data_IF_849203715269
#
_entry.id   IF_849203715269
#
_cell.length_a   1.000
_cell.length_b   1.000
_cell.length_c   1.000
_cell.angle_alpha   90.00
_cell.angle_beta   90.00
_cell.angle_gamma   90.00
#
_symmetry.space_group_name_H-M   'P 1'
#
loop_
_entity.id
_entity.type
_entity.pdbx_description
1 polymer ?
#
# COMPACT_ATOMS: atom_id res chain seq x y z
N UNK A 1 30.44 -30.68 -19.33
CA UNK A 1 29.42 -29.96 -19.23
C UNK A 1 28.61 -28.63 -20.42
N UNK A 2 27.65 -29.37 -21.17
CA UNK A 2 27.42 -28.80 -21.87
C UNK A 2 26.14 -27.77 -21.90
N UNK A 3 26.85 -26.68 -22.60
CA UNK A 3 25.94 -25.14 -22.25
C UNK A 3 24.28 -25.14 -22.19
N UNK A 4 23.86 -25.34 -21.37
CA UNK A 4 22.48 -24.91 -21.49
C UNK A 4 21.56 -23.91 -22.28
N UNK A 5 21.80 -24.64 -23.93
CA UNK A 5 20.92 -24.08 -24.91
C UNK A 5 19.71 -23.17 -24.30
N UNK A 6 20.07 -21.96 -23.71
CA UNK A 6 18.63 -20.85 -23.51
C UNK A 6 17.94 -20.50 -25.25
N UNK A 7 16.17 -21.10 -24.62
CA UNK A 7 15.72 -20.75 -25.49
C UNK A 7 15.75 -19.78 -26.04
N UNK A 8 15.59 -19.24 -27.32
CA UNK A 8 15.28 -17.66 -28.14
C UNK A 8 14.29 -17.26 -27.51
N UNK A 9 14.16 -15.70 -26.78
CA UNK A 9 13.05 -15.08 -26.40
C UNK A 9 11.64 -15.46 -27.75
N UNK A 10 10.78 -15.27 -27.36
CA UNK A 10 9.65 -15.28 -28.17
C UNK A 10 9.22 -13.91 -29.25
N UNK A 11 9.45 -14.20 -30.12
CA UNK A 11 9.70 -12.97 -30.97
C UNK A 11 8.40 -12.27 -31.02
N UNK A 12 8.19 -11.35 -30.40
CA UNK A 12 7.01 -10.83 -30.17
C UNK A 12 6.59 -9.65 -31.58
N UNK A 13 6.10 -10.39 -32.18
CA UNK A 13 5.59 -9.55 -33.47
C UNK A 13 4.37 -8.63 -33.35
N UNK A 14 4.50 -7.69 -33.07
CA UNK A 14 3.60 -6.43 -32.95
C UNK A 14 3.72 -5.95 -34.29
N UNK A 15 2.42 -5.91 -34.91
CA UNK A 15 2.17 -5.36 -35.58
C UNK A 15 1.47 -4.07 -35.91
N UNK A 16 2.12 -3.10 -35.39
CA UNK A 16 1.85 -1.72 -35.18
C UNK A 16 1.28 -0.83 -36.70
N UNK A 17 -0.44 -0.12 -36.53
CA UNK A 17 -0.92 0.34 -37.97
C UNK A 17 0.02 1.11 -38.11
N UNK A 18 0.04 1.63 -39.87
CA UNK A 18 1.02 2.24 -40.26
C UNK A 18 0.24 4.05 -40.28
N UNK A 19 1.24 4.64 -39.29
CA UNK A 19 0.52 6.58 -38.88
C UNK A 19 0.30 7.26 -41.03
N UNK A 20 0.29 6.89 -41.55
CA UNK A 20 0.77 7.36 -42.72
C UNK A 20 -0.76 6.92 -43.48
N UNK A 21 -1.60 6.08 -43.10
CA UNK A 21 -2.62 5.25 -44.16
C UNK A 21 -3.38 5.75 -43.27
N UNK A 22 -4.43 6.06 -44.74
CA UNK A 22 -5.62 7.08 -44.57
C UNK A 22 -6.60 6.22 -44.42
N UNK A 23 -6.19 4.14 -44.80
CA UNK A 23 -7.38 3.47 -45.29
C UNK A 23 -7.93 3.00 -43.51
N UNK A 24 -7.42 3.65 -42.66
CA UNK A 24 -8.39 2.85 -41.56
C UNK A 24 -8.79 4.63 -40.67
N UNK A 25 -9.68 3.83 -39.55
CA UNK A 25 -10.28 5.65 -38.78
C UNK A 25 -9.25 6.28 -37.81
N UNK A 26 -9.10 6.91 -37.39
CA UNK A 26 -8.78 7.52 -36.20
C UNK A 26 -9.02 6.70 -35.03
N UNK A 27 -10.47 6.33 -34.77
CA UNK A 27 -10.69 5.41 -33.87
C UNK A 27 -10.02 3.73 -33.89
N UNK A 28 -10.18 3.47 -34.91
CA UNK A 28 -9.40 2.06 -35.29
C UNK A 28 -7.93 1.77 -34.96
N UNK A 29 -7.27 3.44 -35.30
CA UNK A 29 -6.13 3.38 -35.36
C UNK A 29 -5.61 3.49 -33.91
N UNK A 30 -6.33 4.35 -32.93
CA UNK A 30 -6.03 4.27 -31.49
C UNK A 30 -6.57 2.94 -31.23
N UNK A 31 -7.51 1.93 -30.96
CA UNK A 31 -7.79 1.01 -30.41
C UNK A 31 -6.71 -0.13 -30.96
N UNK A 32 -6.18 -0.27 -32.18
CA UNK A 32 -5.00 -1.03 -32.37
C UNK A 32 -3.99 -0.96 -31.81
N UNK A 33 -3.57 0.58 -31.47
CA UNK A 33 -2.13 0.81 -30.76
C UNK A 33 -2.80 0.44 -29.21
N UNK A 34 -4.03 1.16 -28.44
CA UNK A 34 -4.25 0.54 -27.59
C UNK A 34 -3.62 -1.35 -27.21
N UNK A 35 -4.70 -1.86 -27.71
CA UNK A 35 -4.96 -3.18 -28.04
C UNK A 35 -2.93 -3.79 -28.03
N UNK A 36 -1.65 -3.15 -29.26
CA UNK A 36 -0.28 -2.96 -28.92
C UNK A 36 -0.03 -2.85 -27.65
N UNK A 37 -0.25 -2.32 -27.10
CA UNK A 37 0.26 -1.15 -25.60
C UNK A 37 -0.07 -2.52 -24.40
N UNK A 38 -1.37 -3.02 -24.24
CA UNK A 38 -1.90 -3.70 -23.44
C UNK A 38 -0.67 -5.33 -23.77
N UNK A 39 -0.39 -5.49 -24.65
CA UNK A 39 0.13 -6.95 -25.36
C UNK A 39 1.81 -6.12 -24.99
N UNK A 40 2.46 -4.98 -24.33
CA UNK A 40 3.44 -4.54 -23.77
C UNK A 40 3.47 -4.87 -22.00
N UNK A 41 2.58 -4.36 -21.82
CA UNK A 41 2.26 -4.43 -20.18
C UNK A 41 1.88 -5.99 -19.80
N UNK A 42 1.38 -7.06 -20.60
CA UNK A 42 1.33 -8.42 -20.12
C UNK A 42 2.65 -8.81 -19.71
N UNK A 43 3.22 -8.48 -20.69
CA UNK A 43 5.00 -9.11 -20.65
C UNK A 43 6.02 -8.50 -20.04
N UNK A 44 5.57 -7.15 -19.57
CA UNK A 44 6.42 -6.20 -18.58
C UNK A 44 5.73 -6.51 -16.70
N UNK A 45 4.58 -6.56 -16.81
CA UNK A 45 4.42 -7.77 -15.66
C UNK A 45 4.64 -9.02 -15.49
N UNK A 46 4.65 -10.21 -16.22
CA UNK A 46 5.38 -11.11 -15.96
C UNK A 46 6.90 -11.63 -15.66
N UNK A 47 7.50 -10.31 -16.78
CA UNK A 47 8.61 -10.15 -16.87
C UNK A 47 9.27 -9.95 -15.30
N UNK A 48 8.12 -8.80 -14.39
CA UNK A 48 8.62 -8.90 -13.72
C UNK A 48 8.83 -9.30 -12.31
N UNK A 49 7.69 -10.22 -12.76
CA UNK A 49 7.21 -11.22 -11.47
C UNK A 49 8.39 -12.23 -11.40
N UNK A 50 9.04 -12.28 -12.74
CA UNK A 50 10.02 -13.03 -12.70
C UNK A 50 11.49 -12.67 -12.02
N UNK A 51 11.88 -11.60 -12.32
CA UNK A 51 12.65 -10.36 -11.65
C UNK A 51 12.42 -10.45 -10.00
N UNK A 52 11.38 -10.13 -9.40
CA UNK A 52 10.82 -10.33 -8.20
C UNK A 52 11.23 -11.64 -7.90
N UNK A 53 10.72 -12.90 -8.20
CA UNK A 53 11.23 -14.18 -7.73
C UNK A 53 12.76 -14.40 -7.73
N UNK A 54 13.36 -13.61 -8.45
CA UNK A 54 14.92 -14.16 -8.68
C UNK A 54 15.46 -13.13 -7.32
N UNK A 55 15.26 -12.09 -6.95
CA UNK A 55 15.45 -11.36 -6.45
C UNK A 55 14.88 -12.01 -4.86
N UNK A 56 13.90 -12.52 -4.67
CA UNK A 56 13.53 -13.42 -3.47
C UNK A 56 14.34 -14.46 -3.39
N UNK A 57 14.30 -15.25 -3.95
CA UNK A 57 15.95 -16.26 -4.04
C UNK A 57 17.37 -15.72 -3.29
N UNK A 58 17.85 -14.84 -4.47
CA UNK A 58 19.07 -13.99 -3.51
C UNK A 58 18.99 -13.50 -2.43
N UNK A 59 18.06 -12.92 -1.92
CA UNK A 59 17.69 -11.82 -0.51
C UNK A 59 17.83 -13.43 0.38
N UNK A 60 16.81 -14.46 0.01
CA UNK A 60 16.64 -15.28 0.87
C UNK A 60 18.34 -16.79 1.20
N UNK A 61 18.90 -16.90 0.49
CA UNK A 61 19.69 -17.40 0.14
C UNK A 61 20.68 -16.49 1.00
N UNK A 62 21.16 -15.77 0.71
CA UNK A 62 21.92 -14.47 2.01
C UNK A 62 21.45 -14.55 3.16
N UNK A 63 20.10 -14.53 3.67
CA UNK A 63 20.04 -14.73 4.52
C UNK A 63 20.19 -15.97 5.81
N UNK A 64 19.90 -17.04 5.03
CA UNK A 64 20.18 -18.37 5.53
C UNK A 64 21.33 -18.27 6.30
N UNK A 65 22.43 -18.05 5.57
CA UNK A 65 24.12 -17.71 5.99
C UNK A 65 24.21 -19.28 5.24
N UNK A 66 25.79 -19.30 5.78
CA UNK A 66 26.43 -20.78 5.39
C UNK A 66 28.17 -20.14 4.99
N UNK A 67 28.88 -21.61 4.66
CA UNK A 67 30.01 -20.96 3.72
C UNK A 67 29.74 -21.11 2.24
N UNK A 68 30.29 -19.88 1.62
CA UNK A 68 29.73 -19.68 0.55
C UNK A 68 29.06 -18.41 0.07
N UNK A 69 29.09 -17.66 1.11
CA UNK A 69 28.13 -15.99 1.55
C UNK A 69 29.00 -15.69 0.04
N UNK A 70 28.07 -15.06 -0.46
CA UNK A 70 28.04 -13.74 -1.39
C UNK A 70 28.25 -12.35 -0.50
N UNK A 71 28.70 -11.55 -1.56
CA UNK A 71 29.13 -10.25 -0.86
C UNK A 71 27.36 -9.37 0.01
N UNK A 72 26.52 -10.83 -0.07
CA UNK A 72 25.57 -9.93 0.69
C UNK A 72 24.44 -9.10 -0.60
N UNK A 73 23.00 -9.21 -0.11
CA UNK A 73 22.22 -9.00 -1.19
C UNK A 73 22.12 -7.60 -1.02
N UNK A 74 22.47 -6.78 -0.72
CA UNK A 74 22.81 -5.54 -0.92
C UNK A 74 23.65 -5.17 -2.07
N UNK A 75 24.91 -5.97 -1.92
CA UNK A 75 25.91 -5.55 -2.87
C UNK A 75 25.88 -5.97 -4.44
N UNK A 76 24.98 -7.36 -3.68
CA UNK A 76 24.64 -7.75 -5.34
C UNK A 76 23.50 -7.11 -6.32
N UNK A 77 22.68 -6.07 -5.24
CA UNK A 77 21.68 -4.97 -5.96
C UNK A 77 22.47 -3.87 -7.01
N UNK A 78 23.90 -3.67 -5.57
CA UNK A 78 24.99 -2.33 -6.55
C UNK A 78 25.05 -2.80 -8.00
N UNK A 79 25.95 -4.09 -7.64
CA UNK A 79 26.57 -4.32 -9.01
C UNK A 79 25.66 -4.50 -10.35
N UNK A 80 24.33 -4.69 -10.02
CA UNK A 80 23.52 -4.89 -11.15
C UNK A 80 22.50 -3.26 -11.21
N UNK A 81 23.04 -2.51 -10.78
CA UNK A 81 22.66 -0.68 -10.38
C UNK A 81 21.27 -0.97 -10.39
N UNK A 82 20.48 -2.36 -9.32
CA UNK A 82 19.36 -2.16 -8.67
C UNK A 82 19.12 -1.45 -7.69
N UNK A 83 18.15 -0.28 -7.66
CA UNK A 83 17.68 0.56 -6.64
C UNK A 83 17.03 -0.42 -5.16
N UNK A 84 17.71 -1.03 -3.88
CA UNK A 84 17.08 -1.10 -3.11
C UNK A 84 14.76 -1.05 -3.27
N UNK A 85 14.62 0.15 -3.20
CA UNK A 85 13.28 0.33 -2.98
C UNK A 85 12.29 -0.36 -4.67
N UNK A 86 13.03 -0.29 -5.82
CA UNK A 86 13.01 -1.30 -6.76
C UNK A 86 13.09 -2.54 -6.53
N UNK A 87 14.17 -3.12 -6.05
CA UNK A 87 14.07 -4.62 -5.42
C UNK A 87 13.22 -5.13 -4.71
N UNK A 88 12.56 -4.36 -3.30
CA UNK A 88 11.58 -4.32 -2.48
C UNK A 88 10.33 -4.64 -3.17
N UNK A 89 9.92 -3.94 -4.48
CA UNK A 89 9.08 -3.81 -5.24
C UNK A 89 8.08 -4.74 -5.91
N UNK A 90 9.54 -5.56 -6.55
CA UNK A 90 9.46 -6.28 -7.67
C UNK A 90 9.51 -7.68 -6.73
N UNK A 91 9.89 -7.86 -5.33
CA UNK A 91 10.00 -9.03 -4.26
C UNK A 91 8.46 -9.01 -3.95
N UNK A 92 7.84 -7.53 -3.34
CA UNK A 92 6.45 -7.69 -3.07
C UNK A 92 5.51 -8.02 -4.72
N UNK A 93 5.70 -8.22 -5.68
CA UNK A 93 4.95 -8.51 -6.74
C UNK A 93 5.00 -10.33 -6.98
N UNK A 94 6.20 -10.62 -6.74
CA UNK A 94 6.19 -11.81 -6.64
C UNK A 94 5.39 -12.75 -5.63
N UNK A 95 5.53 -12.10 -4.65
CA UNK A 95 5.25 -12.79 -3.57
C UNK A 95 3.39 -12.74 -3.46
N UNK A 96 2.99 -11.53 -3.74
CA UNK A 96 1.64 -11.59 -4.22
C UNK A 96 0.96 -12.31 -5.35
N UNK A 97 2.28 -12.81 -6.26
CA UNK A 97 1.81 -13.61 -7.59
C UNK A 97 1.88 -14.93 -7.11
N UNK A 98 2.67 -15.60 -6.06
CA UNK A 98 2.51 -17.01 -5.07
C UNK A 98 1.35 -16.93 -4.47
N UNK A 99 0.81 -15.79 -3.55
CA UNK A 99 -0.44 -15.55 -3.07
C UNK A 99 -1.90 -16.15 -3.62
N UNK A 100 -1.73 -15.26 -5.03
CA UNK A 100 -2.87 -15.30 -5.91
C UNK A 100 -2.90 -16.86 -6.63
N UNK A 101 -1.89 -16.76 -7.28
CA UNK A 101 -2.13 -18.07 -8.50
C UNK A 101 -1.30 -19.37 -7.40
N UNK A 102 -0.15 -19.15 -6.48
CA UNK A 102 0.13 -20.38 -5.81
C UNK A 102 -0.82 -20.71 -5.13
N UNK A 103 -1.84 -20.04 -4.65
CA UNK A 103 -3.12 -20.07 -3.61
C UNK A 103 -4.11 -20.40 -4.57
N UNK A 104 -4.26 -20.64 -5.53
CA UNK A 104 -5.19 -21.45 -6.58
C UNK A 104 -6.63 -20.09 -6.82
N UNK A 105 -6.13 -18.96 -6.51
CA UNK A 105 -7.53 -18.22 -6.87
C UNK A 105 -7.34 -17.61 -8.09
N UNK A 106 -5.88 -17.69 -8.68
CA UNK A 106 -5.94 -16.80 -9.86
C UNK A 106 -5.21 -17.74 -11.06
N UNK A 107 -5.78 -18.50 -12.50
CA UNK A 107 -4.80 -18.70 -13.32
C UNK A 107 -3.80 -17.83 -13.59
N UNK A 108 -2.43 -18.75 -14.11
CA UNK A 108 -1.24 -18.13 -14.71
C UNK A 108 -1.87 -17.13 -15.97
N UNK A 109 -2.01 -17.51 -16.69
CA UNK A 109 -2.76 -16.85 -17.40
C UNK A 109 -3.55 -15.65 -17.43
N UNK A 110 -4.29 -15.68 -16.69
CA UNK A 110 -5.26 -14.58 -16.12
C UNK A 110 -4.43 -13.16 -15.48
N UNK A 111 -3.30 -13.48 -14.68
CA UNK A 111 -2.14 -12.56 -14.69
C UNK A 111 -2.40 -11.45 -15.30
N UNK A 112 -2.82 -11.63 -16.94
CA UNK A 112 -2.24 -10.83 -18.33
C UNK A 112 -3.54 -9.87 -17.84
N UNK A 113 -3.90 -10.34 -17.17
CA UNK A 113 -5.53 -9.22 -17.23
C UNK A 113 -5.57 -8.28 -16.43
N UNK A 114 -4.48 -7.96 -15.46
CA UNK A 114 -4.02 -7.04 -14.46
C UNK A 114 -3.17 -5.79 -14.72
N UNK A 115 -3.62 -4.54 -14.76
CA UNK A 115 -2.26 -3.34 -14.74
C UNK A 115 -1.56 -4.16 -13.65
N UNK A 116 -0.22 -3.44 -13.15
CA UNK A 116 0.53 -3.79 -12.49
C UNK A 116 0.09 -3.65 -10.89
N UNK A 117 -0.48 -2.52 -11.15
CA UNK A 117 -0.94 -0.94 -9.78
C UNK A 117 -2.47 -2.22 -9.00
N UNK A 118 -3.12 -2.42 -10.08
CA UNK A 118 -4.50 -3.68 -9.99
C UNK A 118 -3.93 -4.86 -9.01
N UNK A 119 -2.79 -5.51 -9.84
CA UNK A 119 -2.57 -7.10 -9.28
C UNK A 119 -2.13 -6.57 -7.72
N UNK A 120 -1.29 -5.85 -7.19
CA UNK A 120 -0.88 -5.51 -5.92
C UNK A 120 -1.55 -5.23 -5.20
N UNK A 121 -2.97 -4.36 -5.58
CA UNK A 121 -4.18 -3.56 -4.82
C UNK A 121 -5.03 -5.20 -4.44
N UNK A 122 -4.86 -5.86 -5.37
CA UNK A 122 -5.76 -6.94 -5.40
C UNK A 122 -5.03 -7.93 -4.35
N UNK A 123 -3.82 -8.07 -4.36
CA UNK A 123 -2.79 -9.24 -3.46
C UNK A 123 -3.23 -8.58 -2.02
N UNK A 124 -3.49 -6.96 -1.52
CA UNK A 124 -3.47 -6.19 0.09
C UNK A 124 -5.11 -6.12 0.06
N UNK A 125 -5.56 -6.91 -1.17
CA UNK A 125 -7.19 -6.37 -0.50
C UNK A 125 -7.73 -7.82 0.06
N UNK A 126 -9.14 -7.84 1.04
CA UNK A 126 -9.63 -8.45 1.59
C UNK A 126 -9.74 -10.31 0.83
N UNK A 127 -9.83 -11.09 1.77
CA UNK A 127 -9.93 -12.21 0.52
C UNK A 127 -11.36 -12.69 -0.20
N UNK A 128 -12.29 -11.94 0.20
CA UNK A 128 -13.72 -12.07 -0.69
C UNK A 128 -13.22 -10.90 -1.92
N UNK A 129 -12.51 -10.10 -1.90
CA UNK A 129 -12.86 -9.51 -3.03
C UNK A 129 -11.72 -10.05 -3.78
N UNK A 130 -10.40 -10.72 -3.42
CA UNK A 130 -9.33 -11.36 -3.64
C UNK A 130 -10.07 -12.11 -5.01
N UNK A 131 -10.96 -12.87 -4.03
CA UNK A 131 -11.78 -13.89 -4.96
C UNK A 131 -12.46 -13.35 -6.09
N UNK A 132 -13.39 -12.32 -5.67
CA UNK A 132 -14.21 -11.54 -6.83
C UNK A 132 -13.66 -11.33 -8.24
N UNK A 133 -12.10 -10.52 -7.21
CA UNK A 133 -11.54 -10.30 -8.72
C UNK A 133 -10.96 -11.02 -9.36
N UNK A 134 -10.38 -12.57 -8.73
CA UNK A 134 -9.89 -13.49 -9.00
C UNK A 134 -10.72 -13.84 -10.21
N UNK A 135 -12.00 -14.50 -9.89
CA UNK A 135 -12.67 -14.85 -10.81
C UNK A 135 -13.61 -14.21 -12.43
N UNK A 136 -13.08 -12.72 -12.24
CA UNK A 136 -13.80 -12.02 -13.18
C UNK A 136 -12.42 -11.44 -14.23
N UNK A 137 -11.05 -11.93 -13.72
CA UNK A 137 -10.09 -12.05 -14.40
C UNK A 137 -9.69 -13.33 -14.92
N UNK A 138 -10.43 -14.20 -14.30
CA UNK A 138 -10.10 -15.58 -14.93
C UNK A 138 -11.10 -15.67 -15.71
N UNK A 139 -12.18 -15.07 -16.16
CA UNK A 139 -13.36 -14.90 -16.89
C UNK A 139 -12.45 -14.03 -18.17
N UNK A 140 -11.34 -13.62 -18.39
CA UNK A 140 -10.84 -12.92 -19.14
C UNK A 140 -10.93 -11.29 -19.09
N UNK A 141 -11.65 -10.55 -17.91
CA UNK A 141 -11.70 -9.41 -17.81
C UNK A 141 -10.58 -8.63 -17.57
N UNK A 142 -10.85 -7.41 -17.68
CA UNK A 142 -9.21 -6.27 -17.96
C UNK A 142 -9.71 -5.83 -16.77
N UNK A 143 -8.70 -6.21 -15.40
CA UNK A 143 -8.92 -5.61 -14.03
C UNK A 143 -7.98 -4.17 -13.90
N UNK A 144 -8.36 -2.88 -13.83
CA UNK A 144 -7.92 -1.95 -13.69
C UNK A 144 -7.56 -1.62 -12.14
N UNK A 145 -6.60 -0.99 -11.65
CA UNK A 145 -6.93 0.01 -9.90
C UNK A 145 -7.97 0.57 -9.63
N UNK A 146 -9.21 0.93 -10.45
CA UNK A 146 -9.96 1.98 -10.37
C UNK A 146 -10.91 1.00 -9.98
N UNK A 147 -11.10 -0.16 -10.26
CA UNK A 147 -12.15 -1.35 -10.32
C UNK A 147 -11.77 -2.46 -8.87
N UNK A 148 -10.77 -2.87 -8.72
CA UNK A 148 -10.45 -3.07 -7.31
C UNK A 148 -10.69 -2.38 -6.51
N UNK A 149 -10.26 -0.96 -6.17
CA UNK A 149 -10.40 0.03 -5.20
C UNK A 149 -11.74 0.37 -5.15
N UNK A 150 -12.56 0.34 -5.99
CA UNK A 150 -14.38 0.40 -5.92
C UNK A 150 -15.11 -0.67 -4.70
N UNK A 151 -14.33 -2.10 -5.41
CA UNK A 151 -15.11 -3.13 -5.01
C UNK A 151 -14.41 -3.04 -3.50
N UNK A 152 -13.07 -3.05 -3.18
CA UNK A 152 -12.67 -2.84 -1.72
C UNK A 152 -13.06 -2.35 -0.95
N UNK A 153 -13.64 -0.71 -1.55
CA UNK A 153 -14.54 0.37 -0.51
C UNK A 153 -15.88 0.01 -0.26
N UNK A 154 -16.54 -0.90 -1.43
CA UNK A 154 -17.80 -0.89 -1.35
C UNK A 154 -17.80 -2.39 -0.62
N UNK A 155 -16.83 -3.22 -0.44
CA UNK A 155 -16.86 -4.52 0.44
C UNK A 155 -16.64 -3.62 1.80
N UNK A 156 -15.94 -2.98 2.38
CA UNK A 156 -15.02 -2.34 3.46
C UNK A 156 -16.80 -1.73 4.33
N UNK A 157 -17.25 -0.82 3.63
CA UNK A 157 -18.48 -0.21 3.50
C UNK A 157 -19.83 -0.98 4.16
N UNK A 158 -19.77 -2.38 3.60
CA UNK A 158 -20.49 -3.28 3.78
C UNK A 158 -20.18 -3.97 5.10
N UNK A 159 -19.34 -4.44 4.97
CA UNK A 159 -18.74 -5.74 5.83
C UNK A 159 -18.27 -5.47 7.27
N UNK A 160 -17.42 -4.05 7.62
CA UNK A 160 -17.05 -3.81 8.56
C UNK A 160 -17.79 -3.74 9.99
N UNK A 161 -17.14 -4.17 10.90
CA UNK A 161 -17.88 -4.54 12.12
C UNK A 161 -17.85 -2.82 12.88
N UNK A 162 -16.95 -2.09 12.15
CA UNK A 162 -16.19 -0.64 12.54
C UNK A 162 -17.62 0.01 12.48
N UNK A 163 -18.37 0.34 11.47
CA UNK A 163 -19.07 0.78 11.29
C UNK A 163 -20.68 1.09 12.00
N UNK A 164 -20.98 2.40 12.24
CA UNK A 164 -22.95 1.48 13.28
C UNK A 164 -23.41 1.33 12.01
N UNK A 165 -24.53 0.73 11.95
CA UNK A 165 -25.55 0.01 11.56
C UNK A 165 -26.23 1.26 10.77
N UNK A 166 -26.05 2.26 11.20
CA UNK A 166 -26.86 3.72 10.32
C UNK A 166 -26.10 4.16 9.48
N UNK A 167 -25.09 3.60 9.22
CA UNK A 167 -23.98 4.32 8.33
C UNK A 167 -24.54 3.20 7.26
N UNK A 168 -23.93 1.73 7.80
CA UNK A 168 -23.72 0.73 6.95
C UNK A 168 -25.33 0.53 5.61
N UNK A 169 -26.30 1.08 6.66
CA UNK A 169 -27.45 0.90 5.88
C UNK A 169 -27.56 2.29 4.83
N UNK A 170 -27.52 3.41 5.52
CA UNK A 170 -27.07 4.48 4.29
C UNK A 170 -26.01 4.29 3.16
N UNK A 171 -25.27 3.69 3.15
CA UNK A 171 -24.42 2.96 2.35
C UNK A 171 -25.34 2.53 1.21
N UNK A 172 -26.19 1.20 1.63
CA UNK A 172 -26.73 0.08 0.98
C UNK A 172 -27.81 1.20 0.31
N UNK A 173 -28.31 1.93 0.86
CA UNK A 173 -29.45 3.18 0.45
C UNK A 173 -28.88 3.67 -1.05
N UNK A 174 -27.48 3.51 -1.19
CA UNK A 174 -26.96 4.63 -1.56
C UNK A 174 -26.69 6.32 -1.56
N UNK A 175 -27.24 6.16 -0.32
CA UNK A 175 -26.92 7.86 0.17
C UNK A 175 -25.68 8.21 0.61
N UNK A 176 -24.84 6.95 1.38
CA UNK A 176 -23.46 7.59 1.62
C UNK A 176 -22.51 6.65 0.37
N UNK A 177 -21.74 7.41 0.05
CA UNK A 177 -20.59 6.71 -1.19
C UNK A 177 -19.79 5.87 -0.67
N UNK A 178 -19.51 4.99 -0.90
CA UNK A 178 -18.58 3.64 0.08
C UNK A 178 -16.72 4.35 -0.19
N UNK A 179 -16.67 4.98 -1.12
CA UNK A 179 -15.65 6.17 -1.05
C UNK A 179 -15.14 6.87 0.10
N UNK A 180 -16.45 7.04 0.59
CA UNK A 180 -16.13 8.21 1.70
C UNK A 180 -16.22 7.28 3.38
N UNK A 181 -16.98 6.06 2.91
CA UNK A 181 -16.92 5.57 4.41
C UNK A 181 -15.75 4.77 4.43
N UNK A 182 -15.21 3.77 3.53
CA UNK A 182 -14.17 2.96 3.56
C UNK A 182 -12.67 3.67 4.37
N UNK A 183 -12.04 5.32 4.11
CA UNK A 183 -11.04 5.87 4.34
C UNK A 183 -11.47 6.22 6.06
N UNK A 184 -12.65 5.67 6.77
CA UNK A 184 -12.99 6.12 7.64
C UNK A 184 -12.89 4.59 8.54
N UNK A 185 -13.17 3.54 7.53
CA UNK A 185 -13.02 2.73 8.49
C UNK A 185 -11.58 2.06 9.07
N UNK A 186 -10.93 2.34 7.65
CA UNK A 186 -9.33 2.44 7.98
C UNK A 186 -8.86 3.37 8.94
N UNK A 187 -9.41 4.46 9.13
CA UNK A 187 -9.18 5.29 10.01
C UNK A 187 -9.17 4.62 11.68
N UNK A 188 -10.34 4.43 11.74
CA UNK A 188 -11.37 4.01 13.08
C UNK A 188 -10.43 2.90 13.72
N UNK A 189 -9.71 1.41 12.55
CA UNK A 189 -8.84 0.62 12.55
C UNK A 189 -7.97 0.73 13.58
N UNK A 190 -7.48 2.08 13.43
CA UNK A 190 -6.20 2.17 13.77
C UNK A 190 -6.26 2.79 15.16
N UNK A 191 -7.27 3.25 15.72
CA UNK A 191 -7.50 3.81 16.89
C UNK A 191 -7.88 2.86 17.98
N UNK A 192 -7.60 2.96 19.38
CA UNK A 192 -7.94 2.31 20.62
C UNK A 192 -9.98 2.26 20.89
N UNK A 193 -10.29 1.21 21.42
CA UNK A 193 -11.73 1.19 21.15
C UNK A 193 -12.16 2.16 21.75
N UNK A 194 -12.03 2.46 22.96
CA UNK A 194 -12.30 3.23 23.76
C UNK A 194 -13.03 4.47 22.81
N UNK A 195 -11.72 5.20 21.94
CA UNK A 195 -11.78 6.22 20.91
C UNK A 195 -12.57 5.91 19.89
N UNK A 196 -12.54 4.27 19.41
CA UNK A 196 -13.68 4.52 18.19
C UNK A 196 -15.04 4.46 18.30
N UNK A 197 -15.54 3.86 19.91
CA UNK A 197 -16.94 3.79 20.10
C UNK A 197 -17.18 5.39 20.34
N UNK A 198 -16.78 6.36 20.93
CA UNK A 198 -16.30 7.69 21.02
C UNK A 198 -16.89 8.34 19.99
N UNK A 199 -16.80 8.16 18.97
CA UNK A 199 -16.47 8.30 17.81
C UNK A 199 -17.80 7.72 16.55
N UNK A 200 -17.97 6.17 16.62
CA UNK A 200 -19.30 5.50 16.86
C UNK A 200 -20.65 6.40 16.95
N UNK A 201 -20.32 6.88 18.51
CA UNK A 201 -21.42 7.63 18.70
C UNK A 201 -21.51 8.30 17.83
N UNK A 202 -20.84 9.59 17.65
CA UNK A 202 -21.25 11.03 16.85
C UNK A 202 -21.78 10.36 15.54
N UNK A 203 -21.55 9.50 15.43
CA UNK A 203 -22.01 8.83 13.43
C UNK A 203 -23.36 8.37 13.45
N UNK A 204 -23.33 7.71 14.99
CA UNK A 204 -25.58 7.35 15.27
C UNK A 204 -26.01 8.47 15.06
N UNK A 205 -25.38 9.60 15.54
CA UNK A 205 -26.41 10.80 16.53
C UNK A 205 -26.60 11.78 15.02
N UNK A 206 -25.64 11.62 14.04
CA UNK A 206 -25.42 12.35 12.65
C UNK A 206 -25.02 11.51 11.56
N UNK A 207 -25.90 10.17 11.09
CA UNK A 207 -25.33 10.00 10.04
C UNK A 207 -25.17 10.07 8.53
N UNK A 208 -24.52 11.64 8.66
CA UNK A 208 -24.60 12.19 6.96
C UNK A 208 -23.16 12.30 6.68
N UNK A 209 -23.19 12.98 5.18
CA UNK A 209 -21.73 12.43 4.76
C UNK A 209 -20.60 13.45 5.12
N UNK A 210 -21.17 14.72 5.52
CA UNK A 210 -20.17 15.70 6.21
C UNK A 210 -19.61 15.25 7.39
N UNK A 211 -20.67 14.71 8.07
CA UNK A 211 -19.89 14.47 9.72
C UNK A 211 -19.16 12.96 9.31
N UNK A 212 -19.57 12.12 8.06
CA UNK A 212 -18.58 10.90 7.97
C UNK A 212 -17.34 11.92 7.84
N UNK A 213 -17.21 12.45 6.96
CA UNK A 213 -15.73 13.08 6.86
C UNK A 213 -14.71 14.04 7.68
N UNK A 214 -15.97 14.37 8.72
CA UNK A 214 -15.42 15.28 9.78
C UNK A 214 -14.57 14.07 10.52
N UNK A 215 -15.75 13.09 11.35
CA UNK A 215 -14.82 11.83 11.60
C UNK A 215 -14.10 11.68 11.55
N UNK A 216 -14.11 11.30 10.18
CA UNK A 216 -12.52 10.39 9.28
C UNK A 216 -11.45 11.16 9.70
N UNK A 217 -11.51 13.05 9.36
CA UNK A 217 -10.28 13.85 9.45
C UNK A 217 -9.67 13.28 11.27
N UNK A 218 -11.13 13.71 12.16
CA UNK A 218 -10.50 13.54 13.53
C UNK A 218 -9.87 12.08 14.06
N UNK A 219 -10.30 10.89 13.29
CA UNK A 219 -9.48 9.71 13.08
C UNK A 219 -8.44 9.97 13.13
N UNK A 220 -7.96 9.97 11.67
CA UNK A 220 -7.03 10.43 10.83
C UNK A 220 -5.84 11.05 11.90
N UNK A 221 -6.49 12.34 12.74
CA UNK A 221 -5.58 13.41 13.83
C UNK A 221 -5.38 12.46 14.54
N UNK A 222 -6.35 11.36 15.36
CA UNK A 222 -6.13 11.23 16.50
C UNK A 222 -5.03 9.72 16.53
N UNK A 223 -4.53 9.27 15.09
CA UNK A 223 -4.38 8.11 14.99
C UNK A 223 -2.81 8.88 14.71
N UNK A 224 -2.51 9.93 14.03
CA UNK A 224 -1.14 10.75 13.89
C UNK A 224 -0.70 10.85 15.93
N UNK A 225 -1.05 11.30 16.33
CA UNK A 225 -1.17 11.92 17.50
C UNK A 225 -0.50 10.74 18.38
N UNK A 226 -1.09 9.30 18.56
CA UNK A 226 -1.24 8.42 19.11
C UNK A 226 -0.12 7.82 18.49
N UNK A 227 0.53 7.96 17.46
CA UNK A 227 1.97 7.35 16.79
C UNK A 227 3.07 8.42 17.52
N UNK A 228 2.66 9.73 17.15
CA UNK A 228 3.98 10.27 17.42
C UNK A 228 4.38 10.16 19.22
N UNK A 229 2.94 10.12 20.15
CA UNK A 229 2.80 10.26 21.33
C UNK A 229 3.85 8.78 21.73
N UNK A 230 3.43 7.72 21.00
CA UNK A 230 4.54 6.57 20.99
C UNK A 230 5.88 6.46 20.78
N UNK A 231 6.45 7.54 19.48
CA UNK A 231 7.31 7.55 19.32
C UNK A 231 8.39 8.91 20.59
N UNK A 232 7.77 9.11 21.07
CA UNK A 232 8.24 10.23 21.96
C UNK A 232 8.27 9.10 23.20
N UNK A 233 7.34 8.76 23.66
CA UNK A 233 7.56 7.70 24.75
C UNK A 233 8.89 6.45 24.69
N UNK A 234 8.39 6.40 23.26
CA UNK A 234 9.99 5.22 23.01
C UNK A 234 11.57 5.77 23.34
N UNK A 235 11.12 7.11 23.08
CA UNK A 235 12.99 7.98 23.41
C UNK A 235 12.51 7.81 24.43
N UNK A 236 11.99 8.40 25.56
CA UNK A 236 12.03 8.15 26.86
C UNK A 236 12.09 7.15 27.47
N UNK A 237 12.10 6.17 27.23
CA UNK A 237 12.16 4.63 27.81
C UNK A 237 13.69 4.21 26.97
N UNK A 238 14.48 4.74 26.55
CA UNK A 238 15.39 4.58 25.97
C UNK A 238 16.05 2.99 24.64
N UNK A 239 14.25 2.77 24.20
CA UNK A 239 13.80 1.80 23.65
C UNK A 239 14.62 2.75 22.06
N UNK A 240 15.10 3.14 21.46
CA UNK A 240 16.25 4.07 20.98
C UNK A 240 17.50 3.67 21.47
N UNK A 241 18.26 2.62 20.77
CA UNK A 241 19.21 2.29 21.52
C UNK A 241 20.81 3.27 21.38
N UNK A 242 20.96 4.47 21.64
CA UNK A 242 21.54 5.25 21.68
C UNK A 242 22.86 4.97 22.73
N UNK A 243 22.65 4.58 23.91
CA UNK A 243 23.38 3.81 25.03
C UNK A 243 24.42 2.42 24.18
N UNK A 244 23.52 2.10 23.59
CA UNK A 244 24.12 0.52 22.67
C UNK A 244 24.40 1.08 21.23
N UNK A 245 24.44 1.88 20.39
CA UNK A 245 25.21 2.32 19.29
C UNK A 245 26.25 3.20 19.78
N UNK A 246 26.13 4.20 21.03
CA UNK A 246 27.54 4.37 21.27
C UNK A 246 28.22 3.86 21.99
N UNK A 247 28.22 2.55 22.80
CA UNK A 247 29.27 1.31 23.01
C UNK A 247 29.79 1.01 22.08
N UNK A 248 28.71 0.54 20.59
CA UNK A 248 29.12 -0.39 19.70
C UNK A 248 29.91 0.91 19.23
N UNK A 249 29.67 2.01 18.73
CA UNK A 249 30.63 3.20 17.75
C UNK A 249 31.93 3.55 19.04
N UNK A 250 31.94 3.25 19.95
CA UNK A 250 33.71 3.03 21.03
C UNK A 250 34.34 1.65 20.42
N UNK A 251 33.62 0.70 20.00
CA UNK A 251 34.04 -0.75 19.92
C UNK A 251 34.55 -0.90 18.31
N UNK A 252 33.84 -0.10 17.45
CA UNK A 252 34.48 -0.08 15.96
C UNK A 252 34.12 1.41 15.59
N UNK A 253 35.57 1.49 14.58
CA UNK A 253 35.67 2.60 14.08
C UNK A 253 34.59 3.41 13.11
N UNK A 254 33.34 4.10 13.86
CA UNK A 254 32.18 4.20 13.85
C UNK A 254 31.51 4.72 12.99
N UNK A 255 32.10 5.38 11.80
CA UNK A 255 31.19 6.43 10.54
C UNK A 255 29.88 6.14 10.36
N UNK A 256 29.53 4.47 10.29
CA UNK A 256 28.06 4.00 10.09
C UNK A 256 27.31 3.69 11.30
N UNK A 257 27.78 3.95 12.40
CA UNK A 257 27.23 4.20 13.64
C UNK A 257 26.44 5.64 14.22
N UNK A 258 27.76 6.51 13.39
CA UNK A 258 26.83 7.44 13.74
C UNK A 258 26.25 7.71 12.67
N UNK A 259 26.03 7.67 11.52
CA UNK A 259 25.08 7.73 10.31
C UNK A 259 23.69 7.26 10.99
N UNK A 260 23.82 6.13 11.50
CA UNK A 260 22.33 5.15 12.22
C UNK A 260 22.29 6.42 13.45
N UNK A 261 22.95 6.75 14.27
CA UNK A 261 22.01 7.40 15.08
C UNK A 261 21.98 8.79 14.81
N UNK A 262 22.47 9.88 13.59
CA UNK A 262 21.84 11.03 12.95
C UNK A 262 20.43 10.50 12.37
N UNK A 263 20.64 9.06 11.45
CA UNK A 263 18.99 8.90 11.27
C UNK A 263 17.83 8.64 12.12
N UNK A 264 18.42 8.10 13.51
CA UNK A 264 17.45 7.91 14.52
C UNK A 264 17.02 9.33 15.17
N UNK A 265 17.68 10.22 15.72
CA UNK A 265 17.51 11.12 15.61
C UNK A 265 16.84 12.56 14.71
N UNK A 266 17.03 12.24 13.31
CA UNK A 266 16.28 12.62 12.22
C UNK A 266 14.38 12.11 12.30
N UNK A 267 14.57 10.87 13.06
CA UNK A 267 13.16 9.99 12.97
C UNK A 267 12.30 10.36 13.84
N UNK A 268 13.13 11.27 15.12
CA UNK A 268 12.79 11.64 16.56
C UNK A 268 12.26 13.18 16.06
N UNK A 269 12.67 13.79 15.25
CA UNK A 269 12.88 15.03 15.12
C UNK A 269 11.47 14.81 14.00
N UNK A 270 10.93 13.84 13.33
CA UNK A 270 10.30 14.31 12.87
C UNK A 270 9.19 13.64 13.53
N UNK A 271 8.95 12.84 14.51
CA UNK A 271 8.05 12.40 15.36
C UNK A 271 7.41 13.58 16.32
N UNK A 272 8.67 14.34 16.77
CA UNK A 272 7.76 15.76 17.50
C UNK A 272 7.25 16.51 16.67
N UNK A 273 7.87 17.11 15.16
CA UNK A 273 7.20 17.75 14.43
C UNK A 273 5.72 17.10 14.20
N UNK A 274 5.42 15.93 14.10
CA UNK A 274 4.13 15.28 14.11
C UNK A 274 3.23 15.68 15.11
N UNK A 275 3.28 15.31 15.80
CA UNK A 275 3.03 15.35 17.67
C UNK A 275 2.30 17.18 17.40
N UNK A 276 3.88 17.76 17.31
CA UNK A 276 3.33 19.02 17.81
C UNK A 276 2.32 19.45 16.76
N UNK A 277 2.35 19.32 15.30
CA UNK A 277 1.34 19.64 14.11
C UNK A 277 -0.04 18.87 14.30
N UNK A 278 -0.31 17.60 15.01
CA UNK A 278 -1.25 17.02 15.97
C UNK A 278 -2.31 18.09 16.84
N UNK A 279 -0.95 18.41 17.68
CA UNK A 279 -1.40 19.00 19.38
C UNK A 279 -1.95 20.67 18.14
N UNK A 280 -1.60 21.25 17.87
CA UNK A 280 -2.27 22.43 17.14
C UNK A 280 -3.51 22.26 16.73
N UNK A 281 -3.46 21.06 16.10
CA UNK A 281 -4.70 21.15 14.96
C UNK A 281 -6.09 20.98 16.56
N UNK A 282 -6.02 19.78 16.98
CA UNK A 282 -6.37 19.23 18.54
C UNK A 282 -7.09 20.54 19.72
N UNK A 283 -6.10 21.73 19.52
CA UNK A 283 -6.18 22.79 20.12
C UNK A 283 -7.14 23.71 19.33
N UNK A 284 -7.42 23.83 17.69
CA UNK A 284 -8.12 24.11 17.26
C UNK A 284 -9.12 23.95 17.57
N UNK A 285 -9.62 22.41 17.14
CA UNK A 285 -10.79 21.99 17.57
C UNK A 285 -11.44 22.17 18.98
N UNK A 286 -10.81 21.73 19.91
CA UNK A 286 -10.45 22.34 21.06
C UNK A 286 -11.28 23.55 21.32
N UNK A 287 -10.69 24.50 20.71
CA UNK A 287 -11.43 26.10 20.72
C UNK A 287 -12.89 26.16 19.90
N UNK A 288 -13.06 25.61 18.98
CA UNK A 288 -14.34 25.61 18.59
C UNK A 288 -15.43 24.72 19.00
N UNK A 289 -15.15 23.53 19.34
CA UNK A 289 -16.16 23.06 20.70
C UNK A 289 -16.61 24.51 21.92
N UNK A 290 -15.71 24.36 22.48
CA UNK A 290 -15.60 25.59 23.31
C UNK A 290 -16.60 26.67 23.17
N UNK A 291 -16.20 27.48 21.62
CA UNK A 291 -17.10 28.45 20.98
C UNK A 291 -18.95 27.40 20.54
N UNK A 292 -18.90 26.15 20.31
CA UNK A 292 -20.00 26.24 19.91
C UNK A 292 -20.59 24.87 21.26
N UNK A 293 -20.10 24.75 22.49
CA UNK A 293 -20.90 24.62 23.33
C UNK A 293 -21.46 25.60 23.82
N UNK A 294 -21.45 26.91 23.62
CA UNK A 294 -22.20 27.58 23.77
C UNK A 294 -21.59 28.82 25.35
N UNK A 295 -21.32 29.31 25.70
CA UNK A 295 -21.50 30.11 26.79
C UNK A 295 -22.13 30.50 26.88
N UNK A 296 -22.52 29.55 27.92
CA UNK A 296 -23.87 29.88 29.34
C UNK A 296 -22.46 30.31 30.56
N UNK A 297 -21.79 31.11 30.83
CA UNK A 297 -21.69 31.64 32.09
C UNK A 297 -22.38 32.37 32.54
N UNK A 298 -23.04 31.92 33.71
CA UNK A 298 -23.69 32.78 34.93
C UNK A 298 -23.08 34.06 35.22
#
# INVERSE_FOLDING_TARGET
>A
MDPMEVPAPPVLNLELPDPESDTISTMEFLARLEEAWAVCDRFDLQTEIWRGRILAAVRDREKRGGEGRGTGFLQWLREREISKTRAYTLIQLAESAESLVGGGLLEETSVNNFSKRAFLETAQADPEVQQMISEAANEGQQITRKQVRRLSDEFTAATSPLLPEEIRQRTADNLLPPRAVAPLVRELAKLPEDQQEDLRRVLREEPELERVKEVTCTARWLSKAAEAALAVRAFQQGDLDFDKALQEAQRLDALGLLADAVGQAQALESAVLKLHTSWRRLGGLQERLWVESGSSTP
#
